data_IF_766398805976
#
_entry.id   IF_766398805976
#
_cell.length_a   1.000
_cell.length_b   1.000
_cell.length_c   1.000
_cell.angle_alpha   90.00
_cell.angle_beta   90.00
_cell.angle_gamma   90.00
#
_symmetry.space_group_name_H-M   'P 1'
#
loop_
_entity.id
_entity.type
_entity.pdbx_description
1 polymer ?
#
# COMPACT_ATOMS: atom_id res chain seq x y z
N UNK A 1 -7.16 -15.25 16.79
CA UNK A 1 -8.14 -14.56 17.13
C UNK A 1 -8.90 -15.17 18.21
N UNK A 2 -9.04 -13.94 19.14
CA UNK A 2 -10.25 -14.34 19.96
C UNK A 2 -11.45 -14.85 19.65
N UNK A 3 -11.84 -15.47 20.90
CA UNK A 3 -13.52 -15.81 21.06
C UNK A 3 -13.80 -15.27 21.69
N UNK A 4 -14.57 -13.97 21.46
CA UNK A 4 -15.55 -12.61 22.32
C UNK A 4 -16.69 -13.12 22.80
N UNK A 5 -17.18 -14.17 22.33
CA UNK A 5 -18.29 -15.21 23.13
C UNK A 5 -17.85 -16.27 24.04
N UNK A 6 -17.49 -16.47 23.54
CA UNK A 6 -16.25 -17.63 24.91
C UNK A 6 -15.83 -17.02 26.53
N UNK A 7 -15.04 -15.43 25.82
CA UNK A 7 -14.66 -14.56 26.26
C UNK A 7 -16.04 -13.67 27.74
N UNK A 8 -17.19 -13.74 26.68
CA UNK A 8 -18.38 -13.14 27.35
C UNK A 8 -19.11 -14.42 28.46
N UNK A 9 -19.25 -15.16 27.85
CA UNK A 9 -19.59 -16.58 28.24
C UNK A 9 -18.91 -16.78 29.70
N UNK A 10 -17.53 -16.86 29.81
CA UNK A 10 -16.93 -16.81 31.03
C UNK A 10 -16.93 -16.11 32.00
N UNK A 11 -16.70 -14.35 31.77
CA UNK A 11 -17.07 -13.34 32.69
C UNK A 11 -18.65 -13.41 33.30
N UNK A 12 -19.61 -13.68 32.14
CA UNK A 12 -21.26 -14.07 32.99
C UNK A 12 -21.19 -15.04 33.66
N UNK A 13 -20.67 -15.95 33.79
CA UNK A 13 -20.67 -17.08 34.61
C UNK A 13 -20.10 -17.06 35.89
N UNK A 14 -18.64 -16.42 35.77
CA UNK A 14 -17.93 -16.06 37.11
C UNK A 14 -18.73 -15.21 37.91
N UNK A 15 -19.04 -13.86 36.85
CA UNK A 15 -20.05 -12.42 37.83
C UNK A 15 -21.61 -13.67 38.45
N UNK A 16 -21.84 -14.18 37.87
CA UNK A 16 -23.35 -15.23 38.48
C UNK A 16 -22.91 -16.02 39.57
N UNK A 17 -22.00 -16.87 39.19
CA UNK A 17 -20.99 -17.75 40.51
C UNK A 17 -20.74 -16.65 41.97
N UNK A 18 -20.42 -15.61 41.83
CA UNK A 18 -20.19 -14.74 43.19
C UNK A 18 -21.51 -13.81 43.25
N UNK A 19 -22.32 -14.47 42.83
CA UNK A 19 -23.87 -13.56 42.99
C UNK A 19 -24.10 -12.01 42.55
N UNK A 20 -23.22 -11.32 41.74
CA UNK A 20 -22.70 -10.61 41.23
C UNK A 20 -23.89 -10.05 39.92
N UNK A 21 -24.49 -9.18 40.56
CA UNK A 21 -25.74 -8.09 39.25
C UNK A 21 -24.33 -7.43 38.39
N UNK A 22 -24.65 -7.42 37.32
CA UNK A 22 -23.94 -6.55 35.58
C UNK A 22 -23.32 -5.01 36.14
N UNK A 23 -24.44 -4.52 37.47
CA UNK A 23 -24.21 -3.30 37.94
C UNK A 23 -23.03 -3.41 38.81
N UNK A 24 -23.08 -4.42 39.96
CA UNK A 24 -22.01 -4.45 41.01
C UNK A 24 -20.57 -4.57 40.58
N UNK A 25 -20.33 -5.97 39.35
CA UNK A 25 -19.48 -5.72 38.22
C UNK A 25 -18.71 -4.47 37.53
N UNK A 26 -20.00 -3.33 37.65
CA UNK A 26 -19.32 -2.47 36.64
C UNK A 26 -19.00 -1.76 37.47
N UNK A 27 -19.56 -1.42 38.31
CA UNK A 27 -18.75 -0.23 39.47
C UNK A 27 -17.68 -1.11 40.19
N UNK A 28 -17.19 -1.86 40.61
CA UNK A 28 -16.42 -2.56 40.81
C UNK A 28 -15.03 -2.36 40.15
N UNK A 29 -15.40 -2.69 38.71
CA UNK A 29 -14.61 -2.41 37.32
C UNK A 29 -14.45 -0.89 37.02
N UNK A 30 -15.18 -0.17 37.46
CA UNK A 30 -15.20 1.53 37.42
C UNK A 30 -15.61 1.40 35.86
N UNK A 31 -16.54 1.39 35.34
CA UNK A 31 -17.24 1.21 33.80
C UNK A 31 -18.39 1.27 33.79
N UNK A 32 -19.08 1.94 32.65
CA UNK A 32 -20.88 1.65 32.71
C UNK A 32 -21.43 0.04 32.65
N UNK A 33 -22.21 0.21 33.26
CA UNK A 33 -23.13 -1.02 33.00
C UNK A 33 -23.37 -1.61 31.38
N UNK A 34 -23.49 -1.14 30.65
CA UNK A 34 -23.18 -1.28 29.25
C UNK A 34 -22.17 -1.63 28.62
N UNK A 35 -21.11 -1.12 29.68
CA UNK A 35 -19.68 -2.15 28.87
C UNK A 35 -19.70 -3.34 29.36
N UNK A 36 -20.10 -3.90 30.59
CA UNK A 36 -20.01 -4.93 30.90
C UNK A 36 -21.47 -5.97 30.29
N UNK A 37 -22.61 -5.77 29.87
CA UNK A 37 -23.51 -5.85 29.33
C UNK A 37 -23.15 -6.45 27.89
N UNK A 38 -22.13 -5.24 26.92
CA UNK A 38 -21.75 -5.56 25.71
C UNK A 38 -20.85 -6.78 26.02
N UNK A 39 -19.47 -6.72 26.73
CA UNK A 39 -18.81 -7.68 27.17
C UNK A 39 -19.58 -9.12 27.53
N UNK A 40 -20.54 -9.23 28.35
CA UNK A 40 -21.18 -10.98 28.29
C UNK A 40 -22.26 -10.82 27.10
N UNK A 41 -22.03 -10.13 26.43
CA UNK A 41 -22.90 -10.64 25.30
C UNK A 41 -21.97 -10.61 23.95
N UNK A 42 -20.62 -10.35 23.99
CA UNK A 42 -19.45 -10.73 23.22
C UNK A 42 -19.64 -9.54 21.76
N UNK A 43 -19.99 -8.50 22.47
CA UNK A 43 -20.60 -7.35 21.47
C UNK A 43 -18.84 -7.14 21.49
N UNK A 44 -18.30 -6.42 22.56
CA UNK A 44 -17.30 -6.41 22.63
C UNK A 44 -16.15 -6.78 23.40
N UNK A 45 -14.73 -6.47 23.50
CA UNK A 45 -14.17 -6.90 24.74
C UNK A 45 -13.46 -5.93 25.81
N UNK A 46 -13.43 -6.47 26.82
CA UNK A 46 -12.49 -5.77 27.81
C UNK A 46 -11.72 -4.81 27.38
N UNK A 47 -11.05 -3.70 27.71
CA UNK A 47 -9.38 -3.23 27.81
C UNK A 47 -8.84 -4.18 28.38
N UNK A 48 -7.58 -4.20 27.70
CA UNK A 48 -6.59 -5.12 28.26
C UNK A 48 -5.95 -5.09 29.87
N UNK A 49 -5.85 -3.36 29.88
CA UNK A 49 -5.44 -2.61 31.35
C UNK A 49 -6.38 -3.07 32.21
N UNK A 50 -7.54 -3.80 32.09
CA UNK A 50 -8.94 -4.21 33.09
C UNK A 50 -9.01 -5.39 33.18
N UNK A 51 -8.24 -6.37 32.21
CA UNK A 51 -8.40 -7.67 32.69
C UNK A 51 -7.93 -8.13 33.40
N UNK A 52 -6.88 -7.78 34.19
CA UNK A 52 -6.03 -8.32 35.42
C UNK A 52 -7.03 -7.69 36.53
N UNK A 53 -7.66 -6.80 36.85
CA UNK A 53 -8.46 -6.53 37.64
C UNK A 53 -9.78 -7.48 37.75
N UNK A 54 -10.36 -7.71 36.15
CA UNK A 54 -11.17 -8.41 35.76
C UNK A 54 -10.98 -9.58 36.48
N UNK A 55 -9.87 -10.37 36.51
CA UNK A 55 -9.45 -11.87 36.96
C UNK A 55 -9.77 -11.60 38.24
N UNK A 56 -8.84 -10.81 39.22
CA UNK A 56 -8.97 -10.73 40.48
C UNK A 56 -9.91 -10.62 40.93
N UNK A 57 -11.06 -9.71 40.47
CA UNK A 57 -12.84 -9.27 40.82
C UNK A 57 -13.76 -10.64 40.69
N UNK A 58 -13.12 -11.34 39.85
CA UNK A 58 -14.29 -12.60 39.46
C UNK A 58 -13.79 -13.84 39.65
N UNK A 59 -12.15 -13.96 40.35
CA UNK A 59 -11.46 -15.11 40.37
C UNK A 59 -11.37 -15.87 39.37
N UNK A 60 -10.98 -15.14 38.15
CA UNK A 60 -11.28 -15.88 36.39
C UNK A 60 -9.46 -16.44 36.51
N UNK A 61 -9.17 -17.47 35.49
CA UNK A 61 -7.96 -17.53 34.82
C UNK A 61 -7.52 -16.54 33.84
N UNK A 62 -6.50 -15.94 33.81
CA UNK A 62 -6.12 -14.97 32.93
C UNK A 62 -6.65 -15.65 31.08
N UNK A 63 -5.61 -16.82 31.68
CA UNK A 63 -5.53 -18.04 30.39
C UNK A 63 -7.19 -18.31 29.80
N UNK A 64 -7.98 -18.25 30.99
CA UNK A 64 -9.33 -18.63 30.16
C UNK A 64 -10.28 -17.67 29.32
N UNK A 65 -9.32 -16.11 30.26
CA UNK A 65 -10.01 -14.72 29.55
C UNK A 65 -9.66 -14.85 28.22
N UNK A 66 -8.72 -15.08 28.28
CA UNK A 66 -7.80 -15.11 26.57
C UNK A 66 -7.99 -16.42 25.90
N UNK A 67 -8.82 -17.14 25.97
CA UNK A 67 -9.12 -17.89 25.25
C UNK A 67 -8.35 -19.62 25.06
N UNK A 68 -7.77 -19.81 25.90
CA UNK A 68 -6.96 -21.13 26.09
C UNK A 68 -5.54 -20.77 25.06
N UNK A 69 -5.12 -22.20 24.82
CA UNK A 69 -3.22 -21.89 24.12
C UNK A 69 -3.70 -21.66 22.92
N UNK A 70 -4.07 -20.69 22.84
CA UNK A 70 -3.52 -19.88 21.41
C UNK A 70 -2.69 -18.88 21.48
N UNK A 71 -1.45 -18.81 20.44
CA UNK A 71 -0.63 -18.00 20.05
C UNK A 71 -0.90 -16.09 20.72
N UNK A 72 -1.78 -15.77 20.47
CA UNK A 72 -2.58 -14.59 20.92
C UNK A 72 -2.75 -14.53 22.57
N UNK A 73 -2.99 -15.36 23.12
CA UNK A 73 -3.36 -15.46 24.47
C UNK A 73 -2.06 -15.67 25.28
N UNK A 74 -0.62 -16.25 25.00
CA UNK A 74 0.63 -16.34 25.34
C UNK A 74 1.22 -15.65 25.24
N UNK A 75 1.05 -14.19 23.49
CA UNK A 75 1.54 -13.06 23.76
C UNK A 75 0.56 -12.31 24.44
N UNK A 76 -0.38 -12.42 25.04
CA UNK A 76 -1.07 -11.12 25.68
C UNK A 76 -0.77 -11.26 27.04
N UNK A 77 -0.56 -12.44 27.60
CA UNK A 77 0.79 -13.20 28.61
C UNK A 77 1.59 -12.01 28.75
N UNK A 78 2.33 -12.53 28.24
CA UNK A 78 3.82 -11.94 27.99
C UNK A 78 3.80 -9.93 28.19
N UNK A 79 2.96 -9.72 27.50
CA UNK A 79 2.17 -8.20 27.60
C UNK A 79 2.44 -7.83 28.93
N UNK A 80 0.80 -8.22 29.91
CA UNK A 80 0.39 -8.38 30.92
C UNK A 80 1.71 -8.75 31.92
N UNK A 81 2.13 -9.50 32.26
CA UNK A 81 2.78 -9.55 33.00
C UNK A 81 4.39 -8.89 32.68
N UNK A 82 4.39 -8.14 31.81
CA UNK A 82 5.76 -7.34 31.34
C UNK A 82 7.23 -8.29 31.78
N UNK A 83 6.80 -9.12 30.91
CA UNK A 83 7.94 -10.18 30.97
C UNK A 83 9.10 -9.57 29.94
N UNK A 84 10.61 -9.62 30.28
CA UNK A 84 11.69 -9.32 29.47
C UNK A 84 12.16 -10.30 28.18
N UNK A 85 10.91 -11.07 27.83
CA UNK A 85 11.33 -12.02 26.76
C UNK A 85 10.15 -11.24 25.34
N UNK A 86 10.94 -10.47 24.71
CA UNK A 86 10.22 -9.75 23.52
C UNK A 86 9.22 -10.59 22.66
N UNK A 87 8.28 -10.23 22.22
CA UNK A 87 7.54 -10.80 21.45
C UNK A 87 7.36 -10.84 19.97
N UNK A 88 7.75 -11.93 19.06
CA UNK A 88 7.86 -11.92 17.79
C UNK A 88 7.30 -11.08 17.33
N UNK A 89 7.20 -10.72 15.48
CA UNK A 89 6.50 -9.66 15.26
C UNK A 89 5.19 -10.48 14.58
N UNK A 90 4.74 -11.60 14.23
CA UNK A 90 3.45 -12.50 14.57
C UNK A 90 3.01 -12.21 15.54
N UNK A 91 3.41 -12.90 16.74
CA UNK A 91 2.61 -12.65 17.81
C UNK A 91 2.18 -11.44 18.37
N UNK A 92 2.85 -9.51 18.34
CA UNK A 92 2.91 -8.93 17.83
C UNK A 92 1.49 -8.06 16.96
N UNK A 93 1.46 -8.28 16.61
CA UNK A 93 0.56 -8.54 15.52
C UNK A 93 -0.96 -9.09 15.69
N UNK A 94 -0.91 -10.50 15.94
CA UNK A 94 -2.11 -10.85 16.80
C UNK A 94 -2.91 -9.96 17.76
N UNK A 95 -2.05 -9.36 18.73
CA UNK A 95 -2.42 -8.74 19.75
C UNK A 95 -2.10 -7.34 19.84
N UNK A 96 -1.67 -6.50 18.72
CA UNK A 96 -1.85 -4.85 18.38
C UNK A 96 -3.41 -4.25 18.17
N UNK A 97 -3.76 -4.68 17.59
CA UNK A 97 -5.45 -4.44 17.54
C UNK A 97 -6.06 -4.19 19.06
N UNK A 98 -5.67 -5.19 20.27
CA UNK A 98 -5.85 -4.37 21.31
C UNK A 98 -5.35 -4.29 22.32
N UNK A 99 -4.16 -4.01 21.88
CA UNK A 99 -3.02 -3.24 22.85
C UNK A 99 -3.19 -1.54 22.45
N UNK A 100 -2.89 -0.77 23.73
CA UNK A 100 -2.79 0.52 23.69
C UNK A 100 -1.93 0.43 23.02
N UNK A 101 -1.67 2.37 21.95
CA UNK A 101 -0.48 2.70 21.24
C UNK A 101 0.80 2.48 21.93
N UNK A 102 0.96 2.83 23.52
CA UNK A 102 2.00 2.99 24.33
C UNK A 102 2.44 1.17 24.04
N UNK A 103 1.74 0.39 24.40
CA UNK A 103 1.89 -0.97 25.01
C UNK A 103 2.56 -1.11 23.30
N UNK A 104 2.35 -1.07 22.14
CA UNK A 104 2.54 -1.54 20.95
C UNK A 104 3.56 -0.69 20.70
N UNK A 105 4.32 0.21 20.83
CA UNK A 105 5.01 1.21 20.75
C UNK A 105 6.42 0.21 21.96
N UNK A 106 6.38 0.17 23.06
CA UNK A 106 6.85 -0.62 23.95
C UNK A 106 7.53 -2.01 23.16
N UNK A 107 6.09 -2.68 23.39
CA UNK A 107 6.37 -4.25 22.56
C UNK A 107 7.51 -4.20 21.32
N UNK A 108 6.98 -3.03 20.37
CA UNK A 108 7.79 -3.16 18.88
C UNK A 108 8.60 -2.61 19.25
N UNK A 109 9.19 -1.47 20.02
CA UNK A 109 11.05 -1.20 20.29
C UNK A 109 11.71 -2.53 20.99
N UNK A 110 11.05 -3.47 21.62
CA UNK A 110 11.59 -4.63 22.32
C UNK A 110 12.23 -5.65 21.35
N UNK A 111 10.89 -5.70 20.51
CA UNK A 111 11.15 -6.90 19.64
C UNK A 111 12.33 -6.42 18.29
N UNK A 112 12.01 -5.03 17.91
CA UNK A 112 13.13 -4.28 16.94
C UNK A 112 15.19 -4.41 17.60
N UNK A 113 15.05 -4.42 18.84
CA UNK A 113 16.44 -4.46 19.80
C UNK A 113 17.19 -5.94 19.78
N UNK A 114 15.89 -6.81 19.42
CA UNK A 114 16.44 -8.39 20.51
C UNK A 114 16.52 -9.25 19.48
N UNK A 115 16.04 -8.57 17.55
CA UNK A 115 16.18 -9.66 16.52
C UNK A 115 17.80 -9.42 15.92
N UNK A 116 18.61 -9.95 16.20
CA UNK A 116 19.67 -10.48 15.91
C UNK A 116 19.94 -10.85 13.78
N UNK A 117 18.62 -11.09 13.68
CA UNK A 117 17.87 -11.04 11.96
C UNK A 117 17.41 -9.64 11.36
N UNK A 118 18.10 -9.22 10.57
CA UNK A 118 17.26 -8.17 10.26
C UNK A 118 15.41 -8.33 9.68
N UNK A 119 14.51 -7.70 10.47
CA UNK A 119 13.07 -8.44 9.66
C UNK A 119 13.08 -8.16 8.40
N UNK A 120 11.99 -8.77 7.85
CA UNK A 120 11.25 -8.61 6.38
C UNK A 120 10.42 -7.47 7.00
N UNK A 121 9.80 -6.69 5.66
CA UNK A 121 9.43 -5.73 5.20
C UNK A 121 8.13 -6.67 5.40
N UNK A 122 7.79 -7.76 4.62
CA UNK A 122 6.46 -8.44 5.23
C UNK A 122 5.46 -8.81 5.93
N UNK A 123 6.73 -9.06 6.46
CA UNK A 123 6.33 -9.48 8.25
C UNK A 123 5.95 -7.86 9.44
N UNK A 124 6.03 -7.47 8.74
CA UNK A 124 5.35 -6.16 9.97
C UNK A 124 4.94 -4.97 8.83
N UNK A 125 4.32 -5.98 7.87
CA UNK A 125 2.99 -5.35 6.87
C UNK A 125 1.98 -5.21 8.16
N UNK A 126 1.26 -5.91 8.68
CA UNK A 126 0.31 -6.23 9.54
C UNK A 126 0.16 -5.35 11.25
N UNK A 127 1.57 -4.58 11.13
CA UNK A 127 1.72 -3.82 12.29
C UNK A 127 1.77 -2.62 11.98
N UNK A 128 2.46 -2.04 10.67
CA UNK A 128 1.88 -1.01 10.47
C UNK A 128 0.99 0.31 10.82
N UNK A 129 -0.26 -0.31 10.78
CA UNK A 129 -1.46 0.15 11.12
C UNK A 129 -1.71 0.67 12.46
N UNK A 130 -0.08 0.14 13.23
CA UNK A 130 -0.94 0.61 14.88
C UNK A 130 0.96 1.24 14.99
N UNK A 131 1.36 1.32 14.17
CA UNK A 131 2.55 2.07 14.54
C UNK A 131 2.37 3.57 14.83
N UNK A 132 3.09 4.54 15.29
CA UNK A 132 3.46 5.68 15.42
C UNK A 132 4.74 6.14 14.10
N UNK A 133 4.90 7.38 13.56
CA UNK A 133 5.78 7.81 12.49
C UNK A 133 7.20 7.54 13.40
N UNK A 134 6.82 8.06 14.56
CA UNK A 134 8.54 7.97 15.13
C UNK A 134 8.98 6.56 15.28
N UNK A 135 8.49 5.53 15.50
CA UNK A 135 8.81 3.73 15.59
C UNK A 135 8.89 3.56 14.00
N UNK A 136 7.90 3.92 13.48
CA UNK A 136 7.71 3.75 11.88
C UNK A 136 9.39 3.94 11.11
N UNK A 137 9.52 5.24 11.09
CA UNK A 137 10.99 5.99 10.90
C UNK A 137 12.35 4.69 11.45
N UNK A 138 12.43 4.69 13.28
CA UNK A 138 13.14 3.68 13.72
C UNK A 138 13.49 2.38 12.86
N UNK A 139 12.16 1.47 13.22
CA UNK A 139 11.82 0.39 12.51
C UNK A 139 12.55 -0.20 10.47
N UNK A 140 11.57 0.80 9.93
CA UNK A 140 12.00 0.86 8.67
C UNK A 140 13.41 1.07 8.36
N UNK A 141 13.97 2.17 9.09
CA UNK A 141 15.59 2.31 9.02
C UNK A 141 16.18 0.87 8.53
N UNK A 142 15.67 0.12 9.74
CA UNK A 142 16.70 -1.46 10.04
C UNK A 142 16.06 -2.41 9.17
N UNK A 143 15.08 -2.26 8.07
CA UNK A 143 14.11 -3.37 7.83
C UNK A 143 14.68 -3.72 6.30
N UNK A 144 15.08 -4.96 5.94
CA UNK A 144 15.37 -5.66 4.52
C UNK A 144 14.05 -5.83 3.76
N UNK A 145 14.18 -4.87 2.51
CA UNK A 145 13.47 -5.18 1.31
C UNK A 145 13.44 -6.16 0.50
N UNK A 146 13.01 -7.00 0.46
CA UNK A 146 13.42 -7.98 -0.73
C UNK A 146 12.92 -7.72 -2.36
N UNK A 147 11.50 -6.86 -2.21
CA UNK A 147 10.93 -6.58 -3.46
C UNK A 147 9.88 -5.23 -3.48
N UNK A 148 10.12 -4.50 -4.72
CA UNK A 148 8.72 -2.98 -4.42
C UNK A 148 7.40 -3.74 -4.20
N UNK A 149 7.09 -5.28 -4.70
CA UNK A 149 5.76 -5.56 -4.78
C UNK A 149 5.32 -5.45 -2.63
N UNK A 150 6.62 -5.78 -2.00
CA UNK A 150 6.19 -5.99 -0.23
C UNK A 150 6.43 -4.39 -0.01
N UNK A 151 7.02 -3.61 -0.40
CA UNK A 151 6.89 -1.72 -0.38
C UNK A 151 5.06 -1.86 -0.78
N UNK A 152 4.50 -1.96 -2.32
CA UNK A 152 3.25 -1.33 -2.36
C UNK A 152 2.23 -2.24 -1.69
N UNK A 153 2.64 -2.99 -0.79
CA UNK A 153 1.42 -3.54 0.41
C UNK A 153 1.89 -2.85 1.32
N UNK A 154 2.90 -1.63 1.76
CA UNK A 154 3.31 -1.16 3.36
C UNK A 154 3.08 0.07 2.54
N UNK A 155 2.88 0.82 1.31
CA UNK A 155 2.75 2.23 0.62
C UNK A 155 1.32 2.58 1.22
N UNK A 156 0.32 2.29 1.40
CA UNK A 156 -1.23 3.34 2.25
C UNK A 156 -0.62 3.46 3.39
N UNK A 157 0.45 2.93 4.33
CA UNK A 157 0.91 3.14 5.60
C UNK A 157 1.64 4.55 6.00
N UNK A 158 2.48 4.78 4.82
CA UNK A 158 4.25 5.18 4.79
C UNK A 158 3.45 6.55 4.39
N UNK A 159 4.76 7.42 4.60
CA UNK A 159 4.91 8.99 4.17
C UNK A 159 5.59 8.97 2.91
N UNK A 160 5.81 10.17 2.16
CA UNK A 160 6.34 10.16 0.91
C UNK A 160 7.93 10.03 1.18
N UNK A 161 8.94 10.03 2.07
CA UNK A 161 9.77 10.01 2.64
C UNK A 161 9.97 8.65 2.76
N UNK A 162 9.37 8.33 3.67
CA UNK A 162 9.60 6.24 4.05
C UNK A 162 9.25 5.96 2.98
N UNK A 163 8.43 5.94 2.08
CA UNK A 163 8.04 5.27 0.74
C UNK A 163 9.98 5.97 -0.04
N UNK A 164 10.44 6.46 -0.11
CA UNK A 164 11.57 6.56 -1.30
C UNK A 164 12.35 6.41 -0.04
N UNK A 165 12.64 6.34 1.12
CA UNK A 165 13.87 5.52 1.69
C UNK A 165 13.59 4.19 1.35
N UNK A 166 12.21 3.11 1.30
CA UNK A 166 12.16 2.19 1.22
C UNK A 166 12.38 1.49 -0.62
N UNK A 167 11.91 2.57 -1.31
CA UNK A 167 12.43 2.05 -2.81
C UNK A 167 13.57 2.41 -3.05
N UNK A 168 14.39 2.97 -2.38
CA UNK A 168 15.94 3.17 -2.39
C UNK A 168 16.59 1.96 -2.24
N UNK A 169 16.48 1.26 -1.32
CA UNK A 169 16.90 -0.37 -0.64
C UNK A 169 16.37 -1.55 -1.47
N UNK A 170 15.34 -1.46 -2.21
CA UNK A 170 14.73 -2.10 -3.01
C UNK A 170 15.44 -2.85 -4.62
N UNK A 171 14.96 -4.01 -4.95
CA UNK A 171 15.44 -4.31 -6.61
C UNK A 171 14.67 -3.42 -7.66
N UNK A 172 15.39 -3.04 -7.98
CA UNK A 172 14.10 -1.98 -9.63
C UNK A 172 13.94 -3.09 -10.67
N UNK A 173 14.04 -3.77 -10.38
CA UNK A 173 14.09 -5.04 -12.01
C UNK A 173 12.78 -5.55 -11.99
N UNK A 174 11.90 -5.14 -10.91
CA UNK A 174 10.39 -5.75 -10.78
C UNK A 174 9.38 -4.59 -11.55
N UNK A 175 8.84 -5.26 -12.31
CA UNK A 175 8.11 -3.83 -13.17
C UNK A 175 6.56 -4.30 -12.62
N UNK A 176 5.97 -4.93 -12.35
CA UNK A 176 5.11 -5.25 -11.27
C UNK A 176 4.74 -4.18 -10.07
N UNK A 177 6.21 -4.39 -9.40
CA UNK A 177 6.15 -3.71 -8.14
C UNK A 177 6.13 -2.35 -8.64
N UNK A 178 6.90 -1.89 -9.22
CA UNK A 178 7.25 -0.23 -9.73
C UNK A 178 5.50 0.42 -10.29
N UNK A 179 4.65 -0.46 -10.78
CA UNK A 179 3.40 -0.24 -11.33
C UNK A 179 2.63 -0.07 -9.97
N UNK A 180 2.82 -0.97 -9.47
CA UNK A 180 1.46 -0.91 -7.92
C UNK A 180 1.93 -0.02 -7.16
N UNK A 181 3.42 0.53 -7.14
CA UNK A 181 3.51 1.43 -6.11
C UNK A 181 3.32 3.10 -6.83
N UNK A 182 3.52 3.40 -8.51
CA UNK A 182 3.09 4.10 -8.75
C UNK A 182 2.03 5.34 -8.50
N UNK A 183 0.88 5.17 -8.21
CA UNK A 183 -0.18 5.73 -7.62
C UNK A 183 0.45 6.27 -6.06
N UNK A 184 1.41 5.68 -6.21
CA UNK A 184 1.60 6.10 -3.93
C UNK A 184 2.84 7.29 -3.99
N UNK A 185 4.19 7.09 -4.86
CA UNK A 185 5.30 7.54 -5.26
C UNK A 185 5.34 9.19 -5.73
N UNK A 186 6.24 9.90 -5.12
CA UNK A 186 5.90 11.53 -5.86
C UNK A 186 6.81 11.46 -7.26
N UNK A 187 6.16 12.34 -8.14
CA UNK A 187 6.64 12.71 -9.75
C UNK A 187 8.42 12.14 -9.55
N UNK A 188 9.16 12.66 -8.75
CA UNK A 188 10.73 12.62 -9.21
C UNK A 188 10.78 10.94 -8.92
N UNK A 189 10.68 10.67 -7.43
CA UNK A 189 10.85 9.09 -7.55
C UNK A 189 10.83 8.25 -8.31
N UNK A 190 9.23 7.89 -8.49
CA UNK A 190 8.43 7.45 -10.08
C UNK A 190 9.29 7.86 -11.24
N UNK A 191 9.89 9.11 -11.97
CA UNK A 191 10.46 9.34 -12.78
C UNK A 191 11.99 9.10 -12.94
N UNK A 192 12.76 9.20 -11.34
CA UNK A 192 14.12 8.33 -10.95
C UNK A 192 13.56 6.60 -11.54
N UNK A 193 12.94 6.09 -10.87
CA UNK A 193 12.90 4.53 -11.49
C UNK A 193 12.95 4.03 -12.51
N UNK A 194 11.63 5.57 -13.59
CA UNK A 194 11.47 4.55 -14.66
C UNK A 194 12.63 5.07 -15.41
N UNK A 195 13.65 5.87 -15.37
CA UNK A 195 14.80 6.24 -15.92
C UNK A 195 15.62 5.14 -15.34
N UNK A 196 15.73 4.27 -14.84
CA UNK A 196 16.74 3.47 -14.46
C UNK A 196 16.28 1.98 -15.25
N UNK A 197 15.27 2.05 -15.19
CA UNK A 197 14.68 0.74 -15.87
C UNK A 197 14.16 0.57 -17.28
N UNK A 198 14.51 1.98 -17.90
CA UNK A 198 14.42 2.93 -19.30
C UNK A 198 14.38 1.31 -20.43
N UNK A 199 15.80 0.30 -20.11
CA UNK A 199 16.27 -0.33 -21.27
C UNK A 199 15.19 -1.60 -21.11
N UNK A 200 14.43 -2.26 -20.21
CA UNK A 200 13.75 -2.86 -20.42
C UNK A 200 11.98 -2.42 -20.13
N UNK A 201 11.83 -1.38 -20.79
CA UNK A 201 10.52 -0.48 -21.26
C UNK A 201 9.89 -1.05 -22.63
N UNK A 202 9.25 -2.00 -22.58
CA UNK A 202 8.49 -1.79 -23.76
C UNK A 202 7.18 -0.87 -24.03
N UNK A 203 6.59 -0.29 -25.23
CA UNK A 203 5.86 0.69 -25.38
C UNK A 203 4.69 0.09 -24.59
N UNK A 204 3.96 -1.24 -24.40
CA UNK A 204 2.73 -1.27 -23.65
C UNK A 204 3.19 -1.23 -22.10
N UNK A 205 3.93 -1.38 -20.98
CA UNK A 205 4.79 -0.93 -20.29
C UNK A 205 4.96 0.37 -19.59
N UNK A 206 5.04 1.22 -20.94
CA UNK A 206 5.00 2.54 -20.84
C UNK A 206 3.83 3.03 -21.06
N UNK A 207 2.68 2.48 -21.53
CA UNK A 207 1.41 3.41 -21.59
C UNK A 207 0.78 2.83 -20.49
N UNK A 208 0.63 2.18 -19.22
CA UNK A 208 0.62 1.72 -17.96
C UNK A 208 1.52 2.64 -16.67
N UNK A 209 2.31 3.01 -17.06
CA UNK A 209 2.55 4.16 -16.29
C UNK A 209 2.61 5.34 -16.52
N UNK A 210 2.04 5.73 -18.34
CA UNK A 210 1.86 7.43 -18.56
C UNK A 210 1.24 8.12 -17.82
N UNK A 211 -0.08 7.61 -17.25
CA UNK A 211 -0.35 8.72 -16.46
C UNK A 211 0.11 9.14 -15.09
N UNK A 212 0.82 8.31 -14.59
CA UNK A 212 1.96 8.67 -13.57
C UNK A 212 3.39 9.30 -13.46
N UNK A 213 3.96 9.19 -14.64
CA UNK A 213 5.13 9.63 -15.10
C UNK A 213 5.19 11.51 -15.37
N UNK A 214 5.84 12.06 -15.19
CA UNK A 214 6.41 13.57 -15.68
C UNK A 214 6.35 13.69 -17.19
N UNK A 215 5.88 14.57 -17.88
CA UNK A 215 5.66 14.95 -19.15
C UNK A 215 7.28 14.53 -19.64
N UNK A 216 7.70 15.30 -19.02
CA UNK A 216 9.32 14.91 -19.49
C UNK A 216 9.93 13.29 -19.85
N UNK A 217 9.20 12.83 -18.72
CA UNK A 217 10.17 11.64 -18.27
C UNK A 217 9.89 10.76 -19.22
N UNK A 218 8.41 10.70 -19.50
CA UNK A 218 7.48 10.15 -20.96
C UNK A 218 7.81 10.53 -22.11
N UNK A 219 8.13 11.74 -22.41
CA UNK A 219 8.97 12.12 -23.58
C UNK A 219 10.04 11.50 -24.26
N UNK A 220 10.86 11.26 -23.21
CA UNK A 220 12.47 11.25 -22.79
C UNK A 220 12.31 9.50 -23.56
N UNK A 221 11.42 8.81 -22.94
CA UNK A 221 11.25 7.29 -22.76
C UNK A 221 10.69 6.89 -24.37
N UNK A 222 10.01 7.84 -24.68
CA UNK A 222 8.82 7.22 -25.96
C UNK A 222 9.84 7.89 -27.49
N UNK A 223 11.18 8.86 -26.56
CA UNK A 223 11.56 9.51 -28.28
C UNK A 223 12.66 8.30 -28.37
N UNK A 224 13.11 7.67 -27.01
CA UNK A 224 14.69 6.35 -27.29
C UNK A 224 13.88 5.03 -28.04
N UNK A 225 12.28 4.98 -27.92
CA UNK A 225 11.85 3.83 -28.62
C UNK A 225 11.75 3.40 -30.03
N UNK A 226 12.63 3.20 -31.05
CA UNK A 226 12.89 3.27 -32.75
C UNK A 226 12.11 3.18 -33.12
N UNK A 227 10.78 2.01 -32.83
CA UNK A 227 9.84 1.28 -33.29
C UNK A 227 8.22 1.19 -32.14
N UNK A 228 7.33 2.10 -32.45
CA UNK A 228 6.48 2.59 -31.46
C UNK A 228 5.12 2.26 -32.24
N UNK A 229 4.19 1.25 -31.54
CA UNK A 229 2.72 1.00 -32.25
C UNK A 229 2.29 2.07 -31.69
N UNK A 230 1.79 2.05 -33.31
CA UNK A 230 0.40 4.02 -33.58
C UNK A 230 -0.60 3.44 -32.25
N UNK A 231 -0.84 2.07 -31.88
CA UNK A 231 -1.96 2.05 -31.15
C UNK A 231 -1.55 2.45 -29.86
N UNK A 232 -0.37 2.01 -29.27
CA UNK A 232 0.21 2.33 -28.12
C UNK A 232 0.84 3.86 -28.01
N UNK A 233 1.03 4.27 -28.95
CA UNK A 233 1.40 6.05 -29.30
C UNK A 233 -0.29 6.64 -28.68
N UNK A 234 -1.13 6.38 -29.38
CA UNK A 234 -2.40 7.20 -28.93
C UNK A 234 -3.02 6.82 -27.47
N UNK A 235 -2.36 6.16 -26.78
CA UNK A 235 -2.84 5.44 -25.25
C UNK A 235 -1.64 6.41 -24.70
N UNK A 236 -0.60 7.18 -25.18
CA UNK A 236 0.62 7.98 -24.79
C UNK A 236 0.26 9.41 -25.21
N UNK A 237 -0.36 9.78 -26.19
CA UNK A 237 -0.65 11.00 -26.77
C UNK A 237 -1.05 12.62 -25.86
N UNK A 238 -2.15 11.73 -25.03
CA UNK A 238 -2.60 12.74 -24.02
C UNK A 238 -1.70 13.16 -22.81
N UNK A 239 -0.25 12.51 -22.61
CA UNK A 239 1.03 12.81 -21.89
C UNK A 239 2.36 12.90 -22.02
N UNK A 240 2.05 13.53 -23.37
CA UNK A 240 3.52 13.40 -24.31
C UNK A 240 3.54 15.10 -24.54
N UNK A 241 4.99 15.51 -24.25
CA UNK A 241 4.83 16.87 -24.55
C UNK A 241 4.11 16.87 -26.77
N UNK A 242 4.07 17.99 -26.96
CA UNK A 242 3.58 18.50 -27.78
C UNK A 242 4.43 18.10 -29.13
N UNK A 243 5.49 18.48 -28.51
CA UNK A 243 7.03 18.02 -29.63
C UNK A 243 7.41 17.46 -30.25
N UNK A 244 7.27 16.37 -28.92
CA UNK A 244 7.60 14.62 -28.99
C UNK A 244 6.64 14.30 -29.33
N UNK A 245 5.30 14.30 -29.14
CA UNK A 245 4.62 13.89 -30.24
C UNK A 245 4.53 13.79 -31.90
N UNK A 246 4.90 15.30 -31.98
CA UNK A 246 5.09 16.00 -33.46
C UNK A 246 6.13 14.93 -34.31
N UNK A 247 7.30 15.06 -33.20
CA UNK A 247 8.53 14.31 -33.57
C UNK A 247 8.30 13.20 -34.32
N UNK A 248 7.77 12.34 -33.02
CA UNK A 248 7.22 10.70 -33.12
C UNK A 248 6.51 10.72 -34.35
N UNK A 249 5.29 11.47 -34.73
CA UNK A 249 4.55 11.21 -36.08
C UNK A 249 5.17 11.47 -37.61
N UNK A 250 6.11 12.35 -37.21
CA UNK A 250 7.36 12.51 -38.43
C UNK A 250 7.73 11.97 -38.69
N UNK A 251 8.52 11.08 -37.99
CA UNK A 251 9.22 9.91 -38.47
C UNK A 251 8.60 9.08 -38.82
N UNK A 252 7.51 8.27 -38.16
CA UNK A 252 6.39 7.37 -38.93
C UNK A 252 5.90 7.66 -40.14
N UNK A 253 5.77 9.17 -40.36
CA UNK A 253 5.31 9.92 -41.61
C UNK A 253 6.75 9.25 -42.78
N UNK A 254 7.97 9.50 -42.65
CA UNK A 254 8.97 8.95 -43.52
C UNK A 254 9.24 7.89 -43.50
N UNK A 255 8.50 6.78 -42.64
CA UNK A 255 8.96 5.58 -42.81
C UNK A 255 7.62 4.80 -43.62
N UNK A 256 6.55 5.79 -43.81
CA UNK A 256 5.81 5.17 -45.05
C UNK A 256 4.87 4.54 -44.35
N UNK A 257 4.06 4.74 -42.96
CA UNK A 257 3.43 4.06 -42.64
C UNK A 257 2.03 4.39 -42.71
N UNK A 258 0.79 3.25 -42.32
CA UNK A 258 -0.38 3.48 -42.66
C UNK A 258 -1.01 4.27 -42.23
N UNK A 259 -1.98 5.41 -42.75
CA UNK A 259 -2.60 6.53 -42.18
C UNK A 259 -3.95 5.80 -41.29
N UNK A 260 -4.47 5.29 -41.30
CA UNK A 260 -5.27 5.05 -40.68
C UNK A 260 -5.15 4.95 -39.23
N UNK A 261 -4.09 4.50 -38.91
CA UNK A 261 -3.45 4.86 -37.37
C UNK A 261 -2.93 5.55 -36.73
N UNK A 262 -2.93 7.09 -37.27
CA UNK A 262 -2.92 8.15 -37.31
C UNK A 262 -3.87 9.03 -37.29
N UNK A 263 -4.97 8.56 -37.54
CA UNK A 263 -6.24 9.62 -37.33
C UNK A 263 -6.42 9.74 -35.71
N UNK A 264 -6.55 9.15 -35.18
CA UNK A 264 -6.90 9.18 -33.65
C UNK A 264 -5.89 10.33 -32.78
N UNK A 265 -4.67 10.36 -33.63
CA UNK A 265 -3.40 11.32 -32.87
C UNK A 265 -3.63 12.71 -33.17
N UNK A 266 -4.56 13.01 -34.21
CA UNK A 266 -5.42 14.27 -34.61
C UNK A 266 -5.19 15.45 -33.97
N UNK A 267 -5.84 15.08 -33.03
CA UNK A 267 -6.41 15.96 -31.65
C UNK A 267 -5.27 16.70 -30.98
N UNK A 268 -4.40 15.57 -30.50
CA UNK A 268 -3.22 15.78 -30.64
C UNK A 268 -1.81 17.10 -30.92
N UNK A 269 -1.83 16.94 -32.47
CA UNK A 269 -1.21 17.37 -33.40
C UNK A 269 -1.04 18.65 -33.37
N UNK A 270 0.44 19.15 -33.71
CA UNK A 270 0.13 20.64 -33.91
C UNK A 270 0.05 21.09 -35.58
N UNK A 271 -0.41 21.74 -36.29
CA UNK A 271 -0.90 22.60 -36.82
C UNK A 271 0.29 22.25 -38.59
N UNK A 272 1.72 22.35 -37.64
CA UNK A 272 2.49 22.36 -38.71
C UNK A 272 2.62 20.54 -38.96
N UNK A 273 2.70 19.98 -38.39
CA UNK A 273 2.11 18.12 -38.03
C UNK A 273 0.97 17.94 -39.05
N UNK A 274 -0.11 18.71 -39.02
CA UNK A 274 -1.29 18.15 -39.13
C UNK A 274 -1.14 18.64 -40.67
N UNK A 275 -0.40 19.94 -41.05
CA UNK A 275 -0.02 19.75 -42.55
C UNK A 275 0.27 19.16 -42.95
N UNK A 276 1.52 18.35 -43.15
CA UNK A 276 2.58 17.43 -43.06
C UNK A 276 1.16 16.33 -43.57
N UNK A 277 0.98 15.81 -42.54
CA UNK A 277 -0.09 14.01 -42.58
C UNK A 277 -0.99 14.62 -43.56
N UNK A 278 -2.22 16.16 -43.68
CA UNK A 278 -2.91 16.49 -44.87
C UNK A 278 -1.96 16.10 -46.30
N UNK A 279 -0.65 16.30 -46.50
CA UNK A 279 -0.14 16.37 -47.78
C UNK A 279 -0.06 14.98 -48.24
N UNK A 280 0.46 14.19 -47.16
CA UNK A 280 0.74 12.81 -47.09
C UNK A 280 -0.70 11.99 -47.51
N UNK A 281 -2.01 12.16 -46.38
CA UNK A 281 -3.11 11.87 -47.25
C UNK A 281 -3.79 12.10 -48.88
N UNK A 282 -3.42 13.63 -48.85
CA UNK A 282 -3.39 13.79 -50.64
C UNK A 282 -2.76 12.70 -51.47
N UNK A 283 -1.12 12.83 -51.15
CA UNK A 283 -0.20 11.75 -52.26
C UNK A 283 -0.90 10.18 -52.16
N UNK A 284 -1.37 9.84 -50.98
CA UNK A 284 -2.18 8.09 -50.75
C UNK A 284 -3.18 8.20 -51.50
N UNK A 285 -3.92 9.30 -51.93
CA UNK A 285 -5.57 9.44 -52.23
C UNK A 285 -6.30 9.11 -50.71
N UNK A 286 -5.71 8.79 -49.52
CA UNK A 286 -6.57 8.73 -48.53
C UNK A 286 -7.67 9.73 -47.89
N UNK A 287 -8.99 9.83 -48.95
CA UNK A 287 -9.87 10.67 -48.76
C UNK A 287 -10.79 10.60 -47.28
N UNK A 288 -10.65 9.44 -46.63
CA UNK A 288 -11.21 9.36 -45.46
C UNK A 288 -10.70 9.55 -44.12
N UNK A 289 -8.96 9.57 -44.08
CA UNK A 289 -8.00 9.96 -43.64
C UNK A 289 -7.76 11.48 -43.86
N UNK A 290 -8.22 11.87 -44.96
CA UNK A 290 -8.50 13.67 -44.87
C UNK A 290 -9.68 14.17 -44.47
N UNK A 291 -11.18 13.49 -44.90
CA UNK A 291 -12.14 14.10 -43.72
C UNK A 291 -12.10 13.83 -42.68
N UNK A 292 -11.59 12.89 -41.74
CA UNK A 292 -11.33 12.98 -40.47
C UNK A 292 -10.53 13.81 -40.16
N UNK A 293 -9.10 13.92 -40.51
CA UNK A 293 -8.09 15.15 -39.96
C UNK A 293 -8.31 16.86 -40.43
N UNK A 294 -9.43 16.71 -41.26
CA UNK A 294 -9.73 18.33 -41.39
C UNK A 294 -11.46 18.46 -40.45
N UNK A 295 -11.53 17.84 -39.31
CA UNK A 295 -12.40 18.35 -38.56
C UNK A 295 -11.26 19.04 -37.21
N UNK A 296 -10.22 18.83 -37.39
CA UNK A 296 -9.00 19.19 -36.37
C UNK A 296 -8.10 20.43 -37.38
N UNK A 297 -8.47 20.76 -38.17
CA UNK A 297 -7.66 21.90 -38.55
C UNK A 297 -8.64 23.31 -38.36
#
# INVERSE_FOLDING_TARGET
>A
MFDINRIGKAIRTARIGKNMTQMDLADQMGVSYQAVSNWERGNSMPDIAKLETLSQILDLDIHLLLGGQSRASEAMEKVLMDTEEPLSVEELAEVAPILSPAQVHAETKKAAQSSEAKTSLKDLIPLLPFLDDEIMDEILSQVNVDSLKEVSCAAPFLDDDQLDALVSKADTSDWEGILALAPFLSDDTLDGLAERCMEEVDEHKLTQLAPFLSEQTLSKMAQKMENIDLHALVGLAPFLEDETLDEIVNRELDKGCSIKDLTPLCPFLSSETMRRLMQHFLRTGDIEGMKAAATFL
#
